data_IF_961541651842
#
_entry.id   IF_961541651842
#
_cell.length_a   1.000
_cell.length_b   1.000
_cell.length_c   1.000
_cell.angle_alpha   90.00
_cell.angle_beta   90.00
_cell.angle_gamma   90.00
#
_symmetry.space_group_name_H-M   'P 1'
#
loop_
_entity.id
_entity.type
_entity.pdbx_description
1 polymer ?
#
# COMPACT_ATOMS: atom_id res chain seq x y z
N UNK A 1 7.30 -9.39 -1.30
CA UNK A 1 7.51 -9.78 -2.66
C UNK A 1 8.11 -11.56 -2.49
N UNK A 2 7.63 -12.50 -2.44
CA UNK A 2 7.81 -13.60 -1.85
C UNK A 2 9.02 -14.43 -2.40
N UNK A 3 9.33 -14.21 -4.06
CA UNK A 3 10.82 -14.33 -4.51
C UNK A 3 11.31 -13.35 -6.03
N UNK A 4 12.23 -13.30 -6.15
CA UNK A 4 13.15 -12.99 -7.19
C UNK A 4 14.09 -12.95 -7.43
N UNK A 5 14.36 -12.98 -8.48
CA UNK A 5 15.80 -13.16 -9.30
C UNK A 5 17.05 -12.64 -9.35
N UNK A 6 17.19 -11.99 -7.78
CA UNK A 6 18.50 -10.97 -7.68
C UNK A 6 20.23 -11.51 -8.20
N UNK A 7 20.11 -13.00 -8.63
CA UNK A 7 21.26 -13.65 -9.27
C UNK A 7 21.29 -12.92 -10.53
N UNK A 8 20.39 -13.57 -11.59
CA UNK A 8 19.33 -13.06 -12.78
C UNK A 8 20.07 -11.40 -12.86
N UNK A 9 19.18 -10.72 -12.12
CA UNK A 9 19.50 -9.01 -12.11
C UNK A 9 20.85 -9.10 -12.11
N UNK A 10 21.41 -9.51 -11.26
CA UNK A 10 23.23 -9.25 -10.98
C UNK A 10 24.01 -9.35 -12.40
N UNK A 11 23.76 -10.64 -13.00
CA UNK A 11 24.11 -10.81 -14.31
C UNK A 11 23.67 -9.65 -15.21
N UNK A 12 22.22 -9.24 -15.56
CA UNK A 12 21.74 -8.48 -16.36
C UNK A 12 22.12 -7.08 -15.68
N UNK A 13 22.76 -6.75 -14.66
CA UNK A 13 23.53 -5.33 -14.39
C UNK A 13 25.10 -5.67 -14.51
N UNK A 14 25.39 -6.42 -14.79
CA UNK A 14 26.76 -6.70 -14.94
C UNK A 14 27.55 -6.09 -13.26
N UNK A 15 26.89 -6.43 -12.50
CA UNK A 15 27.32 -6.34 -11.25
C UNK A 15 27.62 -7.17 -10.09
N UNK A 16 28.26 -6.89 -8.80
CA UNK A 16 27.85 -7.83 -7.68
C UNK A 16 26.44 -7.42 -6.78
N UNK A 17 25.53 -7.92 -5.98
CA UNK A 17 24.88 -8.49 -5.58
C UNK A 17 25.32 -8.22 -4.15
N UNK A 18 24.96 -7.03 -3.10
CA UNK A 18 24.94 -7.14 -1.42
C UNK A 18 23.95 -6.84 -1.27
N UNK A 19 24.10 -7.66 -0.28
CA UNK A 19 22.79 -8.24 0.87
C UNK A 19 23.46 -7.38 1.77
N UNK A 20 22.15 -6.84 2.79
CA UNK A 20 22.58 -6.20 4.06
C UNK A 20 21.08 -6.41 5.24
N UNK A 21 21.08 -6.61 5.75
CA UNK A 21 20.02 -7.47 7.24
C UNK A 21 19.97 -5.31 7.92
N UNK A 22 18.55 -4.92 7.28
CA UNK A 22 17.96 -3.57 8.01
C UNK A 22 17.03 -3.91 9.24
N UNK A 23 16.89 -2.86 9.71
CA UNK A 23 15.69 -3.13 11.22
C UNK A 23 15.49 -1.65 11.18
N UNK A 24 13.59 -1.41 11.41
CA UNK A 24 13.29 -0.66 11.83
C UNK A 24 12.87 -0.76 13.06
N UNK A 25 12.12 0.36 14.24
CA UNK A 25 11.13 0.33 14.96
C UNK A 25 9.72 -0.52 14.26
N UNK A 26 9.52 -0.28 13.92
CA UNK A 26 8.55 -0.69 12.54
C UNK A 26 8.39 -1.48 12.18
N UNK A 27 9.22 -2.60 11.80
CA UNK A 27 9.15 -3.51 10.80
C UNK A 27 10.47 -4.50 11.42
N UNK A 28 9.91 -5.79 11.66
CA UNK A 28 11.18 -6.68 11.41
C UNK A 28 12.48 -6.80 10.64
N UNK A 29 13.47 -7.57 11.12
CA UNK A 29 14.56 -7.43 10.48
C UNK A 29 14.41 -7.88 8.76
N UNK A 30 14.92 -7.23 8.17
CA UNK A 30 14.89 -7.19 6.35
C UNK A 30 15.69 -6.99 5.67
N UNK A 31 15.79 -8.46 4.87
CA UNK A 31 16.78 -8.31 3.68
C UNK A 31 16.76 -7.02 2.88
N UNK A 32 17.68 -6.44 2.79
CA UNK A 32 17.97 -5.55 1.44
C UNK A 32 18.68 -5.66 0.32
N UNK A 33 18.83 -5.99 -0.89
CA UNK A 33 19.81 -6.25 -1.71
C UNK A 33 20.07 -4.85 -2.59
N UNK A 34 21.16 -4.98 -2.92
CA UNK A 34 21.65 -3.64 -3.33
C UNK A 34 22.58 -3.98 -4.78
N UNK A 35 22.36 -3.60 -6.25
CA UNK A 35 23.10 -4.10 -7.03
C UNK A 35 23.30 -2.34 -7.40
N UNK A 36 24.56 -2.16 -7.64
CA UNK A 36 25.59 -1.20 -8.43
C UNK A 36 26.12 -0.97 -9.41
N UNK A 37 25.79 -0.82 -11.37
CA UNK A 37 25.74 -0.62 -11.79
C UNK A 37 26.97 0.41 -12.49
N UNK A 38 28.13 0.49 -12.65
CA UNK A 38 28.75 2.02 -13.13
C UNK A 38 29.25 1.50 -14.35
N UNK A 39 29.10 2.73 -15.35
CA UNK A 39 30.13 2.80 -16.91
C UNK A 39 31.04 4.35 -16.56
N UNK A 40 31.63 4.46 -17.81
CA UNK A 40 31.71 5.83 -17.77
C UNK A 40 30.96 6.83 -17.89
N UNK A 41 29.61 6.72 -18.02
CA UNK A 41 28.27 7.57 -18.22
C UNK A 41 28.13 7.63 -17.13
N UNK A 42 28.30 7.08 -16.01
CA UNK A 42 27.46 7.08 -14.38
C UNK A 42 27.17 5.48 -13.93
N UNK A 43 26.41 5.94 -12.84
CA UNK A 43 26.14 4.98 -12.08
C UNK A 43 24.53 4.81 -11.74
N UNK A 44 23.83 3.55 -11.64
CA UNK A 44 22.60 2.73 -11.34
C UNK A 44 22.96 2.28 -10.42
N UNK A 45 22.25 2.50 -9.55
CA UNK A 45 22.03 1.63 -7.78
C UNK A 45 20.35 1.23 -8.21
N UNK A 46 20.48 0.34 -8.03
CA UNK A 46 19.03 -0.74 -7.39
C UNK A 46 19.14 -1.57 -6.20
N UNK A 47 18.33 -0.12 -5.74
CA UNK A 47 17.99 -1.30 -4.03
C UNK A 47 16.73 -2.14 -3.75
N UNK A 48 16.36 -3.49 -3.56
CA UNK A 48 15.04 -4.06 -3.35
C UNK A 48 14.95 -4.66 -2.10
N UNK A 49 14.10 -4.00 -1.19
CA UNK A 49 13.44 -4.54 -0.07
C UNK A 49 12.30 -5.31 -0.47
N UNK A 50 12.21 -7.00 -0.53
CA UNK A 50 11.43 -7.80 -1.31
C UNK A 50 10.09 -7.52 0.17
N UNK A 51 10.47 -7.46 1.26
CA UNK A 51 9.85 -7.76 2.34
C UNK A 51 8.78 -6.46 2.70
N UNK A 52 9.17 -5.10 1.94
CA UNK A 52 8.49 -4.26 1.85
C UNK A 52 7.39 -4.04 0.47
N UNK A 53 8.03 -5.04 -0.66
CA UNK A 53 7.90 -4.73 -1.77
C UNK A 53 8.36 -3.22 -2.21
N UNK A 54 9.47 -3.07 -1.68
CA UNK A 54 10.09 -1.87 -2.40
C UNK A 54 11.22 -1.65 -3.10
N UNK A 55 11.17 -0.70 -4.55
CA UNK A 55 12.79 -0.62 -4.88
C UNK A 55 13.16 0.62 -5.07
N UNK A 56 14.36 1.11 -4.64
CA UNK A 56 15.12 2.23 -4.63
C UNK A 56 15.67 2.32 -6.23
N UNK A 57 15.49 3.37 -6.63
CA UNK A 57 16.10 3.46 -8.06
C UNK A 57 17.18 4.78 -7.97
N UNK A 58 18.41 5.10 -8.55
CA UNK A 58 18.84 5.84 -8.81
C UNK A 58 19.56 6.14 -9.77
N UNK A 59 20.03 7.13 -10.82
CA UNK A 59 21.00 7.14 -11.66
C UNK A 59 21.69 8.43 -11.01
N UNK A 60 22.99 8.25 -11.17
CA UNK A 60 24.19 9.65 -10.68
C UNK A 60 24.96 9.41 -12.64
N UNK A 61 25.38 10.32 -12.78
CA UNK A 61 26.56 11.18 -13.68
C UNK A 61 27.68 10.75 -13.37
N UNK A 62 28.52 11.00 -14.57
CA UNK A 62 30.00 10.25 -14.14
C UNK A 62 30.68 11.48 -13.13
N UNK A 63 30.34 12.42 -12.68
CA UNK A 63 30.30 13.18 -11.94
C UNK A 63 30.50 12.84 -10.48
N UNK A 64 29.07 11.73 -10.77
CA UNK A 64 28.53 11.55 -9.10
C UNK A 64 27.44 12.55 -8.47
N UNK A 65 26.59 13.26 -9.72
CA UNK A 65 25.87 14.02 -9.27
C UNK A 65 24.74 13.37 -9.39
N UNK A 66 23.16 13.59 -8.74
CA UNK A 66 22.34 12.34 -8.91
C UNK A 66 21.39 13.08 -10.42
N UNK A 67 20.94 11.96 -11.19
CA UNK A 67 20.22 12.81 -12.11
C UNK A 67 18.42 12.23 -11.97
N UNK A 68 18.46 10.96 -11.55
CA UNK A 68 17.45 10.48 -11.01
C UNK A 68 16.81 9.80 -9.70
N UNK A 69 16.17 10.08 -8.51
CA UNK A 69 15.95 8.96 -7.92
C UNK A 69 14.35 8.50 -7.98
N UNK A 70 13.79 7.07 -7.91
CA UNK A 70 12.41 6.70 -7.47
C UNK A 70 12.15 6.13 -6.21
N UNK A 71 11.42 6.18 -6.10
CA UNK A 71 10.99 4.77 -4.93
C UNK A 71 9.45 3.99 -5.50
N UNK A 72 9.76 2.78 -6.31
CA UNK A 72 8.27 2.30 -6.64
C UNK A 72 7.82 1.09 -5.83
N UNK A 73 6.87 1.03 -5.30
CA UNK A 73 6.11 -0.56 -4.73
C UNK A 73 6.10 -1.62 -6.08
N UNK A 74 6.12 -2.81 -5.78
CA UNK A 74 6.20 -3.18 -6.29
C UNK A 74 5.61 -4.71 -5.59
N UNK A 75 4.93 -5.44 -6.85
CA UNK A 75 4.45 -6.58 -6.10
C UNK A 75 5.74 -8.47 -7.06
N UNK A 76 6.03 -7.50 -8.00
CA UNK A 76 6.92 -8.42 -8.79
C UNK A 76 8.09 -7.64 -9.13
N UNK A 77 9.39 -8.51 -9.12
CA UNK A 77 10.28 -8.19 -10.44
C UNK A 77 11.30 -9.21 -10.84
N UNK A 78 11.39 -8.84 -12.18
CA UNK A 78 12.16 -10.12 -12.81
C UNK A 78 12.60 -9.59 -13.80
N UNK A 79 13.60 -10.58 -14.65
CA UNK A 79 13.79 -10.00 -16.40
C UNK A 79 12.75 -11.03 -17.19
N UNK A 80 12.66 -9.54 -17.85
CA UNK A 80 11.31 -10.20 -18.72
C UNK A 80 12.14 -9.98 -19.93
N UNK A 81 11.58 -10.32 -21.08
CA UNK A 81 12.06 -10.47 -22.78
C UNK A 81 11.33 -9.99 -23.74
N UNK A 82 11.14 -9.15 -24.73
CA UNK A 82 9.69 -8.41 -25.39
C UNK A 82 10.89 -8.37 -27.03
N UNK A 83 9.75 -8.18 -27.97
CA UNK A 83 10.61 -7.85 -29.04
C UNK A 83 10.76 -6.63 -29.33
N UNK A 84 11.95 -6.43 -29.85
CA UNK A 84 12.04 -4.83 -30.35
C UNK A 84 11.84 -5.01 -32.02
N UNK A 85 10.99 -3.80 -32.09
CA UNK A 85 9.93 -3.66 -33.47
C UNK A 85 11.06 -3.12 -34.18
N UNK A 86 12.07 -2.10 -34.13
CA UNK A 86 13.07 -1.75 -34.67
C UNK A 86 13.83 -2.68 -34.98
N UNK A 87 14.74 -3.44 -34.50
CA UNK A 87 15.52 -4.35 -34.86
C UNK A 87 14.83 -6.34 -35.05
N UNK A 88 13.91 -6.33 -34.77
CA UNK A 88 13.38 -7.60 -34.70
C UNK A 88 14.21 -8.77 -34.08
N UNK A 89 14.43 -8.33 -33.09
CA UNK A 89 14.92 -9.23 -31.82
C UNK A 89 14.51 -8.98 -30.43
N UNK A 90 14.96 -10.27 -29.82
CA UNK A 90 14.73 -10.43 -28.29
C UNK A 90 15.09 -9.70 -27.63
N UNK A 91 14.80 -8.69 -26.80
CA UNK A 91 15.52 -7.44 -25.40
C UNK A 91 14.90 -8.04 -24.18
N UNK A 92 16.12 -7.99 -23.40
CA UNK A 92 16.24 -8.66 -21.98
C UNK A 92 16.22 -7.17 -21.44
N UNK A 93 14.73 -7.01 -20.43
CA UNK A 93 15.41 -5.59 -19.11
C UNK A 93 14.47 -6.27 -18.09
N UNK A 94 15.19 -5.23 -16.93
CA UNK A 94 14.23 -5.53 -15.95
C UNK A 94 12.94 -4.91 -15.76
N UNK A 95 11.84 -5.70 -14.98
CA UNK A 95 10.69 -5.11 -15.01
C UNK A 95 9.90 -5.11 -13.82
N UNK A 96 9.58 -4.16 -12.65
CA UNK A 96 8.99 -4.22 -11.97
C UNK A 96 7.50 -3.67 -11.92
N UNK A 97 6.55 -4.23 -11.20
CA UNK A 97 5.33 -4.31 -11.61
C UNK A 97 4.90 -4.17 -10.14
N UNK A 98 3.74 -3.09 -10.01
CA UNK A 98 3.36 -3.11 -8.43
C UNK A 98 1.69 -1.95 -8.96
N UNK A 99 1.06 -1.88 -8.06
CA UNK A 99 -0.22 -1.29 -8.03
C UNK A 99 -0.17 0.08 -8.45
N UNK A 100 0.70 0.87 -8.04
CA UNK A 100 0.72 2.16 -8.49
C UNK A 100 1.66 2.45 -9.98
N UNK A 101 1.50 1.47 -10.67
CA UNK A 101 2.95 1.73 -12.13
C UNK A 101 3.60 0.49 -12.29
N UNK A 102 4.43 0.56 -13.27
CA UNK A 102 5.81 -0.81 -13.28
C UNK A 102 6.65 0.72 -13.49
N UNK A 103 8.11 -0.14 -13.54
CA UNK A 103 9.28 0.88 -14.53
C UNK A 103 9.74 -0.43 -14.95
N UNK A 104 10.62 -0.44 -15.80
CA UNK A 104 11.79 -0.85 -16.73
C UNK A 104 12.98 -0.63 -16.69
N UNK A 105 13.83 -1.26 -17.20
CA UNK A 105 15.07 -0.56 -16.80
C UNK A 105 15.91 -1.80 -18.16
N UNK A 106 16.22 -1.26 -18.99
CA UNK A 106 16.98 -1.76 -20.48
C UNK A 106 18.68 -1.66 -20.39
N UNK A 107 19.46 -1.97 -20.89
CA UNK A 107 20.36 -1.57 -21.33
C UNK A 107 20.45 -1.29 -22.66
N UNK A 108 21.15 -0.28 -22.83
CA UNK A 108 21.99 1.03 -24.02
C UNK A 108 23.02 0.68 -24.84
N UNK A 109 23.85 1.01 -25.55
CA UNK A 109 24.80 0.69 -25.84
C UNK A 109 25.89 2.00 -24.83
N UNK A 110 25.57 2.23 -24.31
CA UNK A 110 26.34 3.17 -23.66
C UNK A 110 25.78 3.42 -22.16
N UNK A 111 24.75 2.97 -21.65
CA UNK A 111 24.85 2.81 -20.15
C UNK A 111 23.25 1.72 -19.98
N UNK A 112 22.23 2.26 -18.81
CA UNK A 112 20.88 1.71 -19.29
C UNK A 112 19.95 3.18 -19.12
N UNK A 113 18.89 2.83 -19.61
CA UNK A 113 18.05 3.47 -19.74
C UNK A 113 16.43 3.27 -18.83
N UNK A 114 16.04 4.03 -17.95
CA UNK A 114 15.03 3.83 -17.05
C UNK A 114 13.75 4.27 -17.62
N UNK A 115 12.75 3.65 -17.46
CA UNK A 115 11.29 3.79 -17.68
C UNK A 115 10.19 4.06 -16.92
N UNK A 116 9.43 4.49 -16.35
CA UNK A 116 8.59 4.95 -15.44
C UNK A 116 7.02 5.43 -16.32
N UNK A 117 6.68 3.93 -15.89
CA UNK A 117 4.81 4.08 -16.28
C UNK A 117 3.90 4.25 -14.84
N UNK A 118 4.00 5.47 -14.08
CA UNK A 118 2.86 5.79 -13.49
C UNK A 118 1.70 5.95 -13.57
N UNK A 119 0.73 4.52 -13.27
CA UNK A 119 -0.52 4.65 -13.53
C UNK A 119 -1.34 5.45 -12.20
N UNK A 120 -1.70 6.86 -12.26
CA UNK A 120 -2.16 8.04 -11.80
C UNK A 120 -3.26 6.90 -10.71
N UNK A 121 -2.44 7.04 -9.80
CA UNK A 121 -3.18 5.90 -8.63
C UNK A 121 -4.48 6.26 -8.08
N UNK A 122 -5.37 5.42 -8.72
CA UNK A 122 -6.90 4.95 -8.27
C UNK A 122 -6.93 4.20 -6.92
N UNK A 123 -5.71 3.65 -6.18
CA UNK A 123 -5.57 2.95 -5.56
C UNK A 123 -4.91 3.08 -3.93
N UNK A 124 -4.45 4.57 -3.77
CA UNK A 124 -3.66 4.91 -3.06
C UNK A 124 -4.78 5.26 -1.90
N UNK A 125 -5.62 4.18 -1.84
CA UNK A 125 -6.60 4.37 -0.08
C UNK A 125 -5.94 2.69 0.56
N UNK A 126 -5.16 2.50 0.33
CA UNK A 126 -4.49 0.92 0.54
C UNK A 126 -3.16 1.45 1.53
N UNK A 127 -2.95 2.11 2.55
CA UNK A 127 -2.05 2.43 3.43
C UNK A 127 -2.35 1.98 4.71
N UNK A 128 -2.67 0.74 4.46
CA UNK A 128 -2.84 -0.26 5.65
C UNK A 128 -2.08 -0.80 6.16
N UNK A 129 -1.67 -1.82 7.41
CA UNK A 129 -0.86 -2.61 7.64
C UNK A 129 -1.25 -3.66 6.78
N UNK A 130 -0.07 -4.19 5.90
CA UNK A 130 -0.21 -5.48 4.83
C UNK A 130 -1.21 -6.82 5.13
N UNK A 131 -1.40 -6.60 6.71
CA UNK A 131 -2.21 -8.01 7.22
C UNK A 131 -2.91 -7.38 7.99
N UNK A 132 -4.22 -7.41 7.95
CA UNK A 132 -5.30 -6.79 8.48
C UNK A 132 -5.12 -8.27 10.06
N UNK A 133 -5.23 -7.62 11.29
CA UNK A 133 -5.61 -8.43 12.64
C UNK A 133 -6.75 -9.91 11.89
N UNK A 134 -6.19 -10.72 12.41
CA UNK A 134 -6.84 -12.33 12.19
C UNK A 134 -8.39 -11.88 12.23
N UNK A 135 -9.25 -11.21 13.50
CA UNK A 135 -10.11 -10.45 13.66
C UNK A 135 -10.97 -9.32 12.97
N UNK A 136 -9.95 -8.66 12.23
CA UNK A 136 -10.28 -7.06 11.43
C UNK A 136 -9.75 -6.33 12.72
N UNK A 137 -10.01 -4.99 11.94
CA UNK A 137 -9.45 -3.83 12.66
C UNK A 137 -10.84 -3.38 13.77
N UNK A 138 -11.77 -3.51 14.05
CA UNK A 138 -13.27 -3.48 14.83
C UNK A 138 -13.45 -4.96 15.09
N UNK A 139 -12.05 -5.71 15.81
CA UNK A 139 -12.99 -7.07 16.32
C UNK A 139 -13.83 -7.15 17.62
N UNK A 140 -14.13 -5.83 18.36
CA UNK A 140 -15.35 -6.02 19.42
C UNK A 140 -16.55 -5.51 18.92
N UNK A 141 -17.24 -5.55 19.71
CA UNK A 141 -18.64 -4.42 19.72
C UNK A 141 -18.25 -3.19 20.89
N UNK A 142 -17.13 -3.16 21.44
CA UNK A 142 -16.72 -1.78 21.62
C UNK A 142 -15.43 -1.01 21.35
N UNK A 143 -15.24 -1.64 20.53
CA UNK A 143 -14.30 -0.82 18.85
C UNK A 143 -15.40 -0.21 18.43
N UNK A 144 -15.91 -0.84 17.92
CA UNK A 144 -17.59 -0.57 16.92
C UNK A 144 -17.74 0.77 17.63
N UNK A 145 -18.50 0.62 18.83
CA UNK A 145 -19.14 1.37 19.25
C UNK A 145 -17.81 3.26 19.32
N UNK A 146 -16.90 2.61 19.72
CA UNK A 146 -16.22 4.15 19.54
C UNK A 146 -15.98 4.70 18.61
N UNK A 147 -16.01 4.03 17.14
CA UNK A 147 -15.55 4.33 15.89
C UNK A 147 -17.02 5.17 15.49
N UNK A 148 -18.04 4.28 15.91
CA UNK A 148 -19.55 4.80 15.81
C UNK A 148 -19.33 6.49 16.13
N UNK A 149 -19.22 6.45 17.61
CA UNK A 149 -19.54 7.78 18.06
C UNK A 149 -18.29 8.79 18.05
N UNK A 150 -17.28 8.67 17.80
CA UNK A 150 -16.31 9.64 16.91
C UNK A 150 -17.49 9.77 15.49
N UNK A 151 -17.51 9.30 14.84
CA UNK A 151 -18.05 9.59 13.78
C UNK A 151 -19.36 10.60 14.05
N UNK A 152 -20.10 9.86 14.37
CA UNK A 152 -21.74 10.52 14.89
C UNK A 152 -21.35 11.91 15.43
N UNK A 153 -20.38 12.38 16.88
CA UNK A 153 -20.44 13.21 17.29
C UNK A 153 -20.13 14.65 16.44
N UNK A 154 -18.98 14.03 15.56
CA UNK A 154 -18.60 14.93 14.09
C UNK A 154 -19.93 15.39 13.55
N UNK A 155 -20.48 14.33 13.36
CA UNK A 155 -21.56 14.56 12.25
C UNK A 155 -22.86 15.73 12.87
N UNK A 156 -23.28 14.99 14.58
CA UNK A 156 -24.78 15.94 14.81
C UNK A 156 -24.32 16.24 16.18
N UNK A 157 -22.90 16.51 16.35
CA UNK A 157 -22.46 16.92 18.04
C UNK A 157 -22.43 15.88 19.02
N UNK A 158 -21.58 15.96 19.94
CA UNK A 158 -21.63 15.02 20.99
C UNK A 158 -22.72 14.32 22.22
N UNK A 159 -23.29 15.62 21.83
CA UNK A 159 -24.17 15.81 23.26
C UNK A 159 -25.37 14.92 22.84
N UNK A 160 -25.85 15.27 21.56
CA UNK A 160 -27.22 14.55 20.64
C UNK A 160 -26.89 12.82 20.79
N UNK A 161 -25.57 12.75 20.51
CA UNK A 161 -25.71 11.16 20.40
C UNK A 161 -24.87 10.65 21.95
N UNK A 162 -24.66 11.15 22.98
CA UNK A 162 -24.79 10.87 24.58
C UNK A 162 -25.91 10.04 25.03
N UNK A 163 -26.86 11.22 24.81
CA UNK A 163 -28.38 10.87 24.92
C UNK A 163 -29.13 9.49 24.61
N UNK A 164 -28.24 9.01 23.43
CA UNK A 164 -28.84 8.23 22.32
C UNK A 164 -28.28 6.93 23.24
N UNK A 165 -27.56 6.71 24.22
CA UNK A 165 -26.96 5.49 25.16
C UNK A 165 -28.27 4.84 26.05
N UNK A 166 -28.21 3.36 26.04
CA UNK A 166 -27.19 2.45 25.53
C UNK A 166 -27.40 2.38 24.39
N UNK A 167 -26.11 2.31 22.96
CA UNK A 167 -26.30 1.75 21.92
C UNK A 167 -26.79 0.24 21.72
N UNK A 168 -27.73 -0.15 20.97
CA UNK A 168 -27.87 -1.39 20.51
C UNK A 168 -26.69 -1.90 18.58
N UNK A 169 -26.44 -3.06 19.54
CA UNK A 169 -25.05 -3.36 17.99
C UNK A 169 -25.16 -4.73 17.68
N UNK A 170 -25.56 -4.61 16.23
CA UNK A 170 -25.53 -6.13 16.15
C UNK A 170 -24.37 -6.20 14.91
N UNK A 171 -23.64 -7.68 14.65
CA UNK A 171 -22.86 -8.03 13.87
C UNK A 171 -23.05 -9.09 12.75
N UNK A 172 -23.70 -8.69 11.74
CA UNK A 172 -23.82 -9.43 10.52
C UNK A 172 -23.38 -9.65 9.10
N UNK A 173 -22.73 -10.72 8.71
CA UNK A 173 -21.92 -10.72 7.44
C UNK A 173 -20.79 -10.13 7.74
N UNK A 174 -19.80 -9.95 8.64
CA UNK A 174 -18.87 -8.53 8.98
C UNK A 174 -19.12 -7.28 8.92
N UNK A 175 -20.85 -6.57 9.26
CA UNK A 175 -20.33 -5.51 9.38
C UNK A 175 -21.49 -5.68 10.89
N UNK A 176 -20.89 -4.12 11.22
CA UNK A 176 -21.31 -4.08 12.50
C UNK A 176 -22.42 -2.84 12.43
N UNK A 177 -23.66 -3.29 12.92
CA UNK A 177 -24.53 -2.07 13.02
C UNK A 177 -25.06 -1.51 14.05
N UNK A 178 -24.37 -0.16 14.64
CA UNK A 178 -25.18 0.57 15.60
C UNK A 178 -26.22 1.64 15.65
N UNK A 179 -26.86 1.66 16.66
CA UNK A 179 -28.13 2.21 16.91
C UNK A 179 -28.52 2.93 17.83
N UNK A 180 -28.36 3.99 18.22
CA UNK A 180 -28.70 5.16 19.06
C UNK A 180 -30.04 4.29 19.95
N UNK A 181 -30.33 4.51 21.17
CA UNK A 181 -31.00 4.59 21.81
C UNK A 181 -31.93 5.43 22.63
N UNK A 182 -33.21 5.77 22.62
CA UNK A 182 -34.11 6.28 23.86
C UNK A 182 -34.46 5.67 24.77
N UNK A 183 -33.86 6.34 25.96
CA UNK A 183 -34.34 5.44 27.32
C UNK A 183 -35.96 6.04 27.69
N UNK A 184 -36.60 7.50 27.37
CA UNK A 184 -37.73 7.94 27.67
C UNK A 184 -38.25 7.88 25.93
N UNK A 185 -40.05 8.12 26.13
CA UNK A 185 -40.77 8.29 24.65
C UNK A 185 -40.38 9.60 24.37
N UNK A 186 -39.56 9.69 23.71
CA UNK A 186 -39.58 11.32 22.42
C UNK A 186 -39.32 10.61 20.83
N UNK A 187 -39.97 10.89 20.25
CA UNK A 187 -39.81 10.59 18.91
C UNK A 187 -39.91 9.41 18.11
N UNK A 188 -40.00 8.35 17.52
CA UNK A 188 -40.23 7.68 16.62
C UNK A 188 -38.84 7.56 15.26
N UNK A 189 -38.16 8.74 15.49
CA UNK A 189 -37.54 9.16 14.43
C UNK A 189 -36.68 10.12 14.85
N UNK A 190 -35.39 9.43 13.86
CA UNK A 190 -33.98 10.53 14.37
C UNK A 190 -33.24 10.25 15.05
N UNK A 191 -33.33 8.86 15.40
CA UNK A 191 -31.86 7.86 15.83
C UNK A 191 -30.92 8.09 15.02
N UNK A 192 -29.69 7.39 15.05
CA UNK A 192 -28.22 7.40 14.36
C UNK A 192 -28.37 5.93 14.76
N UNK A 193 -28.36 5.46 13.03
CA UNK A 193 -27.98 4.48 12.78
C UNK A 193 -26.35 4.68 11.82
N UNK A 194 -25.51 3.85 12.17
CA UNK A 194 -24.08 3.44 11.79
C UNK A 194 -24.01 1.78 11.00
N UNK A 195 -23.09 1.78 10.13
CA UNK A 195 -22.63 0.33 9.46
C UNK A 195 -20.91 0.52 9.60
N UNK A 196 -20.33 -0.45 9.89
CA UNK A 196 -18.77 -0.26 9.60
C UNK A 196 -18.69 -1.33 9.59
N UNK A 197 -17.59 -1.97 8.23
CA UNK A 197 -17.18 -2.95 8.21
C UNK A 197 -16.17 -3.53 9.17
N UNK A 198 -16.40 -4.79 9.70
CA UNK A 198 -15.62 -5.08 10.89
C UNK A 198 -13.74 -5.44 10.65
N UNK A 199 -13.72 -5.87 8.94
CA UNK A 199 -12.40 -6.01 8.91
C UNK A 199 -11.73 -4.90 8.66
N UNK A 200 -11.92 -3.57 8.21
CA UNK A 200 -10.98 -2.40 7.46
C UNK A 200 -11.89 -1.29 8.44
N UNK A 201 -12.93 -1.25 8.59
CA UNK A 201 -13.40 -0.19 9.46
C UNK A 201 -13.72 1.07 8.84
N UNK A 202 -14.38 -0.10 7.22
CA UNK A 202 -14.74 1.14 6.58
C UNK A 202 -16.12 1.38 7.30
N UNK A 203 -16.52 3.21 6.95
CA UNK A 203 -17.92 3.57 7.00
C UNK A 203 -18.69 3.16 5.96
N UNK A 204 -19.67 2.00 5.84
CA UNK A 204 -20.10 1.76 4.89
C UNK A 204 -21.61 2.74 5.18
N UNK A 205 -22.28 3.07 6.28
CA UNK A 205 -23.21 3.80 6.20
C UNK A 205 -23.70 4.27 7.18
N UNK A 206 -24.05 5.74 7.14
CA UNK A 206 -24.59 6.97 8.03
C UNK A 206 -26.18 7.05 7.67
N UNK A 207 -27.19 6.60 8.54
CA UNK A 207 -28.26 7.37 8.54
C UNK A 207 -28.78 7.47 9.58
N UNK A 208 -30.50 8.27 9.74
CA UNK A 208 -31.52 8.29 10.66
C UNK A 208 -32.22 7.64 10.39
N UNK A 209 -32.10 6.62 11.45
CA UNK A 209 -33.56 5.16 11.37
C UNK A 209 -34.85 5.95 12.20
N UNK A 210 -35.74 5.04 11.86
CA UNK A 210 -36.70 4.81 12.61
C UNK A 210 -37.11 4.15 13.82
N UNK A 211 -37.03 4.43 14.92
CA UNK A 211 -37.58 3.48 16.42
C UNK A 211 -38.40 2.46 16.05
N UNK A 212 -38.58 1.06 15.89
CA UNK A 212 -39.26 0.69 15.43
C UNK A 212 -40.65 0.27 17.45
#
# INVERSE_FOLDING_TARGET
>A
MKEFEHKRIAEFLGCECVSSEHSSPIHPKSTVYTFKATSSQGTLALKVAPAHGTCFISQFDASGNEITTATVYITELKISTDLNEETGEDEEFIAGIGPGGHFCISRTKDFFTIFYSMYGDRSRYRAGPSELPPNGLIPTQEVAIQVAEAVLSHLYGAEPIRKQRPFKVNLSEGVWTIEGSYPEPRSPTGIAVVQLRQEDGQLLQVTQGQWP
#
